data_IF_402056921820
#
_entry.id   IF_402056921820
#
_cell.length_a   1.000
_cell.length_b   1.000
_cell.length_c   1.000
_cell.angle_alpha   90.00
_cell.angle_beta   90.00
_cell.angle_gamma   90.00
#
_symmetry.space_group_name_H-M   'P 1'
#
loop_
_entity.id
_entity.type
_entity.pdbx_description
1 polymer ?
#
# COMPACT_ATOMS: atom_id res chain seq x y z
N UNK A 1 39.69 44.52 -29.96
CA UNK A 1 40.01 43.91 -31.24
C UNK A 1 38.61 43.50 -31.87
N UNK A 2 38.05 44.24 -33.27
CA UNK A 2 37.11 43.95 -33.90
C UNK A 2 36.58 42.33 -34.58
N UNK A 3 35.86 41.58 -34.05
CA UNK A 3 35.51 40.22 -34.16
C UNK A 3 34.93 40.05 -35.92
N UNK A 4 35.61 39.57 -36.56
CA UNK A 4 35.51 39.21 -37.92
C UNK A 4 33.68 38.64 -37.99
N UNK A 5 33.29 38.81 -39.19
CA UNK A 5 31.77 38.33 -39.59
C UNK A 5 31.88 36.76 -39.27
N UNK A 6 32.50 36.32 -39.46
CA UNK A 6 32.81 34.72 -39.25
C UNK A 6 32.47 34.45 -37.91
N UNK A 7 33.50 35.08 -36.80
CA UNK A 7 33.08 34.70 -35.21
C UNK A 7 32.41 35.61 -34.96
N UNK A 8 31.98 36.10 -35.84
CA UNK A 8 30.23 36.37 -34.76
C UNK A 8 29.22 35.99 -35.43
N UNK A 9 29.39 35.13 -36.43
CA UNK A 9 28.13 34.08 -36.65
C UNK A 9 28.47 32.83 -35.78
N UNK A 10 29.65 32.67 -35.53
CA UNK A 10 30.32 31.84 -34.80
C UNK A 10 29.46 31.34 -33.29
N UNK A 11 29.41 32.90 -32.74
CA UNK A 11 29.24 33.24 -31.58
C UNK A 11 27.44 33.42 -31.35
N UNK A 12 27.02 33.17 -32.83
CA UNK A 12 25.57 33.45 -32.98
C UNK A 12 24.88 32.02 -32.84
N UNK A 13 25.39 31.11 -33.72
CA UNK A 13 25.13 29.81 -33.49
C UNK A 13 25.52 29.22 -31.92
N UNK A 14 26.39 29.50 -31.52
CA UNK A 14 26.62 28.94 -30.12
C UNK A 14 25.75 29.43 -29.05
N UNK A 15 25.26 30.78 -29.40
CA UNK A 15 24.19 31.23 -28.16
C UNK A 15 22.70 30.82 -28.59
N UNK A 16 22.52 30.05 -30.15
CA UNK A 16 21.37 29.42 -30.18
C UNK A 16 21.11 28.10 -29.54
N UNK A 17 22.41 27.59 -30.04
CA UNK A 17 22.59 26.47 -29.22
C UNK A 17 22.59 26.01 -27.72
N UNK A 18 23.56 27.53 -26.70
CA UNK A 18 23.24 27.42 -25.38
C UNK A 18 21.35 28.02 -25.10
N UNK A 19 20.19 27.97 -25.94
CA UNK A 19 19.21 28.51 -25.65
C UNK A 19 18.27 27.21 -26.18
N UNK A 20 18.84 26.65 -27.05
CA UNK A 20 17.85 25.67 -27.38
C UNK A 20 18.14 24.79 -26.55
N UNK A 21 19.22 24.34 -26.21
CA UNK A 21 19.43 23.36 -24.82
C UNK A 21 19.28 23.59 -22.98
N UNK A 22 19.05 24.92 -23.22
CA UNK A 22 18.30 25.33 -21.88
C UNK A 22 16.99 25.29 -22.15
N UNK A 23 16.27 25.37 -23.07
CA UNK A 23 15.26 25.14 -22.97
C UNK A 23 14.53 23.74 -23.54
N UNK A 24 15.23 22.87 -23.58
CA UNK A 24 15.39 21.69 -24.28
C UNK A 24 15.37 20.69 -22.21
N UNK A 25 16.24 21.37 -21.58
CA UNK A 25 16.77 20.84 -20.70
C UNK A 25 15.43 21.63 -19.64
N UNK A 26 14.84 22.52 -19.86
CA UNK A 26 13.03 22.65 -19.23
C UNK A 26 12.01 22.26 -19.47
N UNK A 27 12.17 21.66 -20.73
CA UNK A 27 11.33 20.60 -21.81
C UNK A 27 11.62 18.86 -20.83
N UNK A 28 12.33 18.53 -20.79
CA UNK A 28 12.83 17.36 -20.30
C UNK A 28 13.43 17.07 -18.41
N UNK A 29 12.54 18.30 -17.90
CA UNK A 29 12.15 18.25 -16.59
C UNK A 29 11.43 17.03 -16.37
N UNK A 30 11.57 16.43 -15.29
CA UNK A 30 10.21 14.59 -15.22
C UNK A 30 9.47 15.63 -14.04
N UNK A 31 8.36 15.71 -14.68
CA UNK A 31 7.32 16.13 -13.98
C UNK A 31 7.24 15.72 -12.61
N UNK A 32 8.11 16.39 -11.30
CA UNK A 32 8.06 15.45 -10.20
C UNK A 32 7.66 17.23 -9.45
N UNK A 33 6.40 16.95 -9.66
CA UNK A 33 5.45 18.54 -8.79
C UNK A 33 3.78 18.40 -9.09
N UNK A 34 3.38 17.19 -10.14
CA UNK A 34 1.70 17.03 -10.19
C UNK A 34 1.32 16.04 -9.19
N UNK A 35 1.99 16.03 -7.90
CA UNK A 35 0.97 14.93 -6.84
C UNK A 35 -0.40 15.69 -6.19
N UNK A 36 -0.61 16.99 -5.89
CA UNK A 36 -1.31 18.01 -5.16
C UNK A 36 -2.61 18.40 -5.86
N UNK A 37 -2.47 18.54 -7.48
CA UNK A 37 -3.49 19.02 -8.00
C UNK A 37 -4.99 18.42 -8.35
N UNK A 38 -4.90 17.07 -8.52
CA UNK A 38 -5.80 16.44 -8.58
C UNK A 38 -6.85 16.01 -7.81
N UNK A 39 -6.80 16.93 -6.50
CA UNK A 39 -7.36 16.73 -5.34
C UNK A 39 -8.67 17.81 -5.11
N UNK A 40 -8.23 19.06 -5.73
CA UNK A 40 -8.71 20.20 -5.95
C UNK A 40 -10.28 20.00 -7.31
N UNK A 41 -9.81 19.01 -7.99
CA UNK A 41 -11.26 19.56 -9.08
C UNK A 41 -12.67 18.87 -8.77
N UNK A 42 -12.39 17.78 -7.44
CA UNK A 42 -13.40 16.73 -7.54
C UNK A 42 -15.12 17.10 -6.91
N UNK A 43 -14.57 18.43 -6.44
CA UNK A 43 -16.02 19.08 -5.36
C UNK A 43 -17.05 19.57 -5.82
N UNK A 44 -18.14 18.72 -6.48
CA UNK A 44 -19.61 19.18 -6.78
C UNK A 44 -20.54 18.19 -6.44
N UNK A 45 -21.09 18.04 -5.28
CA UNK A 45 -21.95 17.03 -4.75
C UNK A 45 -21.93 17.23 -3.42
N UNK A 46 -22.73 17.91 -2.65
CA UNK A 46 -22.69 17.79 -0.87
C UNK A 46 -21.66 17.81 -0.20
N UNK A 47 -20.77 18.53 -0.28
CA UNK A 47 -19.25 18.91 0.01
C UNK A 47 -19.29 18.04 1.49
N UNK A 48 -19.25 16.58 1.77
CA UNK A 48 -18.55 16.28 2.90
C UNK A 48 -17.33 17.01 3.83
N UNK A 49 -17.18 17.14 4.67
CA UNK A 49 -16.48 18.31 5.34
C UNK A 49 -14.86 17.22 5.37
N UNK A 50 -13.77 18.27 4.26
CA UNK A 50 -12.61 17.90 4.40
C UNK A 50 -11.90 16.43 5.87
N UNK A 51 -11.71 16.00 5.73
CA UNK A 51 -11.01 14.98 6.93
C UNK A 51 -9.65 15.53 7.35
N UNK A 52 -9.98 15.96 8.90
CA UNK A 52 -9.03 16.55 9.71
C UNK A 52 -7.97 15.78 10.23
N UNK A 53 -6.82 15.78 10.36
CA UNK A 53 -5.72 14.74 10.95
C UNK A 53 -6.40 14.73 12.73
N UNK A 54 -6.34 13.74 12.70
CA UNK A 54 -6.56 12.93 13.84
C UNK A 54 -5.46 13.30 15.07
N UNK A 55 -5.49 13.59 16.37
CA UNK A 55 -4.69 14.38 17.04
C UNK A 55 -4.17 12.61 17.58
N UNK A 56 -2.91 12.48 17.84
CA UNK A 56 -2.69 11.13 18.88
C UNK A 56 -2.41 11.35 20.30
N UNK A 57 -3.16 10.66 20.70
CA UNK A 57 -2.79 10.67 22.46
C UNK A 57 -1.37 10.43 23.25
N UNK A 58 -1.06 11.25 24.27
CA UNK A 58 0.33 11.23 24.72
C UNK A 58 0.50 9.67 25.08
N UNK A 59 1.88 9.39 24.79
CA UNK A 59 2.70 8.00 24.55
C UNK A 59 2.37 7.40 25.92
N UNK A 60 1.86 7.34 26.88
CA UNK A 60 1.23 7.34 28.28
C UNK A 60 -0.27 6.52 27.85
N UNK A 61 -1.20 6.87 27.05
CA UNK A 61 -2.45 6.57 27.23
C UNK A 61 -2.48 5.40 26.05
N UNK A 62 -3.19 4.43 26.05
CA UNK A 62 -3.39 3.66 24.91
C UNK A 62 -4.90 3.83 24.28
N UNK A 63 -4.91 2.65 23.00
CA UNK A 63 -6.05 2.93 22.46
C UNK A 63 -6.69 1.21 22.34
N UNK A 64 -7.89 1.78 22.46
CA UNK A 64 -8.83 0.73 22.04
C UNK A 64 -8.16 -0.33 20.52
N UNK A 65 -8.09 -1.26 20.51
CA UNK A 65 -7.81 -2.07 19.28
C UNK A 65 -8.53 -3.31 19.35
N UNK A 66 -8.69 -3.39 17.75
CA UNK A 66 -9.41 -5.24 17.57
C UNK A 66 -9.00 -5.40 16.33
N UNK A 67 -8.64 -6.57 16.30
CA UNK A 67 -7.93 -7.07 15.02
C UNK A 67 -9.18 -7.98 14.69
N UNK A 68 -9.55 -7.49 13.16
CA UNK A 68 -10.50 -8.34 12.36
C UNK A 68 -10.01 -9.59 11.52
N UNK A 69 -10.53 -10.34 11.69
CA UNK A 69 -9.69 -11.39 10.99
C UNK A 69 -10.81 -12.21 10.46
N UNK A 70 -10.41 -12.55 9.01
CA UNK A 70 -11.62 -13.51 7.84
C UNK A 70 -10.27 -14.53 7.73
N UNK A 71 -10.55 -15.79 8.20
CA UNK A 71 -10.55 -17.44 7.87
C UNK A 71 -11.35 -17.98 6.98
N UNK A 72 -10.95 -18.91 6.50
CA UNK A 72 -11.49 -20.47 6.28
C UNK A 72 -11.36 -21.52 7.06
N UNK A 73 -12.12 -22.40 6.96
CA UNK A 73 -12.33 -23.32 7.88
C UNK A 73 -10.93 -24.21 8.12
N UNK A 74 -10.25 -23.85 6.62
CA UNK A 74 -8.29 -25.00 6.47
C UNK A 74 -7.39 -23.84 7.03
N UNK A 75 -7.46 -22.53 7.26
CA UNK A 75 -6.75 -21.80 7.84
C UNK A 75 -6.66 -21.47 9.76
N UNK A 76 -5.61 -21.64 10.29
CA UNK A 76 -5.19 -21.66 11.53
C UNK A 76 -4.60 -20.52 12.13
N UNK A 77 -5.56 -19.92 13.34
CA UNK A 77 -5.68 -18.55 13.95
C UNK A 77 -5.20 -18.55 15.01
N UNK A 78 -4.83 -19.96 15.56
CA UNK A 78 -4.17 -20.04 16.90
C UNK A 78 -3.28 -19.20 17.45
N UNK A 79 -1.97 -18.68 16.25
CA UNK A 79 -0.94 -18.20 16.76
C UNK A 79 -1.33 -17.02 16.68
N UNK A 80 -2.23 -16.31 17.22
CA UNK A 80 -2.81 -15.04 17.37
C UNK A 80 -2.89 -15.14 18.99
N UNK A 81 -3.73 -15.96 19.63
CA UNK A 81 -3.50 -15.86 21.11
C UNK A 81 -2.13 -16.32 21.63
N UNK A 82 -1.23 -17.03 20.86
CA UNK A 82 -0.16 -17.77 21.28
C UNK A 82 1.20 -16.18 20.68
N UNK A 83 1.19 -15.51 20.00
CA UNK A 83 1.64 -14.61 20.09
C UNK A 83 1.28 -12.66 20.32
N UNK A 84 0.41 -12.32 20.17
CA UNK A 84 -0.56 -11.44 20.70
C UNK A 84 -1.64 -11.87 21.68
N UNK A 85 -1.36 -12.20 22.62
CA UNK A 85 -2.21 -12.33 23.86
C UNK A 85 -3.46 -11.15 24.12
N UNK A 86 -2.51 -10.40 24.23
CA UNK A 86 -3.25 -8.85 24.25
C UNK A 86 -3.88 -8.32 23.42
N UNK A 87 -4.12 -8.75 22.27
CA UNK A 87 -4.92 -8.45 21.15
C UNK A 87 -6.03 -9.10 21.42
N UNK A 88 -7.19 -7.77 21.72
CA UNK A 88 -8.75 -7.82 21.25
C UNK A 88 -8.60 -8.40 19.95
N UNK A 89 -9.92 -9.62 19.50
CA UNK A 89 -10.11 -10.52 18.24
C UNK A 89 -11.74 -10.62 17.80
N UNK A 90 -11.59 -10.04 16.43
CA UNK A 90 -13.25 -10.34 16.24
C UNK A 90 -12.62 -11.45 14.68
N UNK A 91 -12.97 -12.70 15.10
CA UNK A 91 -12.07 -14.51 14.12
C UNK A 91 -13.51 -14.82 13.61
N UNK A 92 -13.59 -14.44 12.22
CA UNK A 92 -14.48 -14.91 11.55
C UNK A 92 -14.52 -15.70 10.25
N UNK A 93 -14.93 -16.86 10.76
CA UNK A 93 -15.14 -18.47 9.99
C UNK A 93 -15.86 -18.24 8.85
N UNK A 94 -15.24 -18.15 7.58
CA UNK A 94 -16.30 -18.46 6.34
C UNK A 94 -16.50 -19.69 6.38
N UNK A 95 -18.01 -20.13 5.93
CA UNK A 95 -18.62 -21.81 5.79
C UNK A 95 -19.15 -22.10 7.27
N UNK A 96 -18.79 -21.74 8.46
CA UNK A 96 -19.31 -22.06 9.62
C UNK A 96 -20.53 -21.44 10.38
N UNK A 97 -21.43 -21.22 10.19
CA UNK A 97 -22.61 -20.61 10.41
C UNK A 97 -23.24 -20.94 12.03
N UNK A 98 -22.94 -22.10 12.24
CA UNK A 98 -23.14 -22.88 13.72
C UNK A 98 -22.62 -22.48 15.08
N UNK A 99 -21.04 -22.78 15.24
CA UNK A 99 -20.36 -22.54 16.43
C UNK A 99 -19.21 -21.41 16.25
N UNK A 100 -19.38 -20.44 15.43
CA UNK A 100 -18.49 -18.64 15.62
C UNK A 100 -19.43 -17.96 16.12
N UNK A 101 -19.23 -16.97 17.23
CA UNK A 101 -19.37 -16.32 17.74
C UNK A 101 -19.83 -15.15 16.65
N UNK A 102 -18.59 -15.50 15.57
CA UNK A 102 -18.73 -14.06 14.29
C UNK A 102 -18.63 -14.74 13.08
N UNK A 103 -19.86 -14.59 12.48
CA UNK A 103 -20.37 -15.38 11.12
C UNK A 103 -20.79 -14.41 10.39
N UNK A 104 -20.63 -14.24 8.81
CA UNK A 104 -21.07 -13.92 7.67
C UNK A 104 -22.10 -14.05 7.17
N UNK A 105 -23.14 -13.14 6.85
CA UNK A 105 -24.42 -13.88 5.97
C UNK A 105 -24.21 -14.84 4.80
N UNK A 106 -23.01 -14.66 4.21
CA UNK A 106 -22.92 -15.69 3.03
C UNK A 106 -21.50 -15.36 3.00
N UNK A 107 -21.08 -16.53 2.25
CA UNK A 107 -19.60 -16.65 1.90
C UNK A 107 -19.36 -16.37 0.44
N UNK A 108 -19.14 -14.66 -0.12
CA UNK A 108 -19.09 -14.57 -1.16
C UNK A 108 -17.94 -13.11 -0.67
N UNK A 109 -17.41 -12.66 -1.68
CA UNK A 109 -16.39 -11.53 -1.57
C UNK A 109 -14.98 -11.63 -0.85
N UNK A 110 -15.12 -13.19 -0.28
CA UNK A 110 -13.56 -13.50 0.56
C UNK A 110 -13.83 -12.53 1.88
N UNK A 111 -12.34 -11.54 2.19
CA UNK A 111 -12.84 -10.88 3.41
C UNK A 111 -13.44 -9.59 2.98
N UNK A 112 -13.98 -8.99 1.98
CA UNK A 112 -14.78 -7.98 1.77
C UNK A 112 -16.47 -8.40 2.91
N UNK A 113 -16.64 -9.40 2.62
CA UNK A 113 -17.99 -9.48 3.74
C UNK A 113 -17.74 -9.60 4.71
N UNK A 114 -16.59 -10.15 5.28
CA UNK A 114 -16.27 -10.19 7.06
C UNK A 114 -16.17 -8.36 7.59
N UNK A 115 -15.27 -7.86 6.13
CA UNK A 115 -14.75 -6.55 7.50
C UNK A 115 -15.90 -5.57 6.51
N UNK A 116 -16.80 -5.77 5.97
CA UNK A 116 -18.57 -5.14 6.06
C UNK A 116 -19.24 -5.51 7.08
N UNK A 117 -19.27 -6.76 7.17
CA UNK A 117 -20.33 -6.95 8.40
C UNK A 117 -19.78 -6.95 9.51
N UNK A 118 -18.43 -7.03 10.35
CA UNK A 118 -18.36 -6.24 11.19
C UNK A 118 -18.35 -4.59 11.16
N UNK A 119 -18.12 -4.17 10.29
CA UNK A 119 -18.32 -2.49 10.42
C UNK A 119 -19.61 -2.15 10.37
N UNK A 120 -20.66 -2.92 10.23
CA UNK A 120 -21.90 -2.62 10.07
C UNK A 120 -22.41 -3.19 11.89
N UNK A 121 -21.86 -4.35 12.07
CA UNK A 121 -22.45 -4.52 13.11
C UNK A 121 -22.63 -3.93 14.02
N UNK A 122 -21.27 -3.85 14.26
CA UNK A 122 -20.12 -2.68 15.52
C UNK A 122 -20.13 -1.33 15.04
N UNK A 123 -21.23 -1.01 14.10
CA UNK A 123 -20.68 1.10 13.61
C UNK A 123 -20.98 1.93 14.61
N UNK A 124 -22.20 1.53 15.83
CA UNK A 124 -22.16 2.43 16.58
C UNK A 124 -21.40 2.27 17.89
N UNK A 125 -20.79 1.43 17.89
CA UNK A 125 -19.35 0.90 19.33
C UNK A 125 -17.88 0.24 18.36
N UNK A 126 -17.82 1.18 17.74
CA UNK A 126 -16.37 1.14 16.83
C UNK A 126 -15.73 1.38 18.05
N UNK A 127 -14.47 0.28 18.14
CA UNK A 127 -13.07 0.87 18.57
C UNK A 127 -12.31 1.80 18.19
N UNK A 128 -11.33 2.37 18.98
CA UNK A 128 -10.81 3.51 18.15
C UNK A 128 -10.01 3.13 17.05
N UNK A 129 -9.46 2.27 16.92
CA UNK A 129 -8.72 1.66 15.65
C UNK A 129 -9.16 0.33 15.34
N UNK A 130 -9.98 0.16 14.14
CA UNK A 130 -9.93 -1.60 13.45
C UNK A 130 -8.59 -1.79 12.52
N UNK A 131 -8.19 -3.20 12.81
CA UNK A 131 -6.72 -3.60 12.22
C UNK A 131 -7.50 -4.90 11.20
N UNK A 132 -7.69 -4.63 10.09
CA UNK A 132 -8.19 -5.83 9.28
C UNK A 132 -7.15 -6.85 8.66
N UNK A 133 -6.89 -8.22 8.62
CA UNK A 133 -6.07 -8.67 8.38
C UNK A 133 -6.94 -9.95 7.44
N UNK A 134 -5.89 -11.04 6.69
CA UNK A 134 -5.77 -12.62 6.25
C UNK A 134 -5.87 -13.06 7.39
N UNK A 135 -5.83 -14.31 7.99
CA UNK A 135 -5.54 -15.11 9.10
C UNK A 135 -4.08 -15.58 8.86
N UNK A 136 -3.32 -15.73 7.68
CA UNK A 136 -1.70 -16.17 7.58
C UNK A 136 -0.90 -15.90 8.29
N UNK A 137 -0.62 -16.18 9.54
CA UNK A 137 1.03 -15.56 10.03
C UNK A 137 1.91 -15.04 8.60
N UNK A 138 2.23 -15.70 7.77
CA UNK A 138 3.26 -15.43 7.00
C UNK A 138 2.71 -15.60 5.88
N UNK A 139 2.87 -14.21 5.13
CA UNK A 139 2.11 -13.96 3.28
C UNK A 139 3.34 -13.36 2.46
N UNK A 140 2.87 -13.27 1.44
CA UNK A 140 3.70 -12.89 0.49
C UNK A 140 3.49 -11.68 0.06
N UNK A 141 2.13 -11.23 0.92
CA UNK A 141 1.69 -9.84 0.64
C UNK A 141 1.94 -9.10 1.92
N UNK A 142 2.72 -9.73 3.06
CA UNK A 142 3.40 -8.40 4.15
C UNK A 142 4.19 -7.95 3.87
N UNK A 143 5.19 -7.20 4.53
CA UNK A 143 6.23 -6.41 4.50
C UNK A 143 7.65 -7.30 4.66
N UNK A 144 8.48 -7.71 3.64
CA UNK A 144 9.65 -8.14 4.09
C UNK A 144 10.91 -7.77 4.81
N UNK A 145 10.66 -6.15 5.13
CA UNK A 145 11.23 -5.41 6.03
C UNK A 145 10.66 -5.95 7.62
N UNK A 146 9.59 -7.31 7.48
CA UNK A 146 9.01 -7.34 8.71
C UNK A 146 8.87 -9.11 8.51
N UNK A 147 9.81 -9.54 7.66
CA UNK A 147 9.96 -10.84 7.84
C UNK A 147 8.69 -11.04 7.03
N UNK A 148 7.85 -10.97 6.28
CA UNK A 148 6.78 -11.25 5.93
C UNK A 148 5.91 -11.63 7.08
N UNK A 149 5.97 -11.20 8.37
CA UNK A 149 5.36 -12.05 9.55
C UNK A 149 4.15 -11.08 10.32
N UNK A 150 2.57 -11.44 10.00
CA UNK A 150 1.53 -10.79 10.49
C UNK A 150 1.76 -10.60 12.44
N UNK A 151 2.23 -11.42 12.90
CA UNK A 151 2.85 -11.09 14.24
C UNK A 151 3.91 -9.70 14.45
N UNK A 152 5.16 -9.66 13.55
CA UNK A 152 5.24 -9.15 13.77
C UNK A 152 5.49 -7.55 12.80
N UNK A 153 4.60 -7.39 12.08
CA UNK A 153 3.82 -6.30 11.90
C UNK A 153 3.13 -5.44 12.45
N UNK A 154 2.13 -6.44 13.24
CA UNK A 154 1.28 -5.70 14.16
C UNK A 154 1.73 -5.40 15.30
N UNK A 155 2.96 -5.93 15.87
CA UNK A 155 3.72 -5.44 17.33
C UNK A 155 4.17 -4.06 16.95
N UNK A 156 5.19 -3.82 15.44
CA UNK A 156 5.58 -2.74 14.94
C UNK A 156 4.29 -1.33 14.50
N UNK A 157 3.42 -1.99 14.61
CA UNK A 157 1.87 -0.70 13.80
C UNK A 157 1.89 -0.12 14.85
N UNK A 158 1.95 1.27 14.33
CA UNK A 158 1.93 2.51 14.74
C UNK A 158 0.82 3.14 14.96
N UNK A 159 0.05 3.17 16.20
CA UNK A 159 -1.57 3.72 16.34
C UNK A 159 -1.39 5.64 15.97
N UNK A 160 -0.23 6.11 16.23
CA UNK A 160 -0.24 7.16 16.12
C UNK A 160 -0.24 7.79 14.36
N UNK A 161 0.20 6.26 13.46
CA UNK A 161 0.05 7.26 12.39
C UNK A 161 -1.69 6.91 12.02
N UNK A 162 -1.79 5.75 12.20
CA UNK A 162 -3.17 5.23 12.16
C UNK A 162 -4.53 6.43 12.36
N UNK A 163 -4.10 7.27 13.66
CA UNK A 163 -5.02 8.49 13.81
C UNK A 163 -4.93 9.47 13.10
N UNK A 164 -3.72 9.78 13.21
CA UNK A 164 -3.48 11.06 12.31
C UNK A 164 -4.20 10.90 10.65
N UNK A 165 -3.65 9.85 10.11
CA UNK A 165 -4.28 9.56 8.63
C UNK A 165 -5.37 8.95 8.29
N UNK A 166 -6.13 8.50 9.43
CA UNK A 166 -7.40 8.00 9.66
C UNK A 166 -7.43 6.77 8.88
N UNK A 167 -6.78 6.61 8.12
CA UNK A 167 -7.04 4.67 6.99
C UNK A 167 -5.19 4.56 7.30
N UNK A 168 -4.75 3.25 6.95
CA UNK A 168 -3.33 3.11 6.66
C UNK A 168 -3.47 1.48 6.04
N UNK A 169 -2.61 1.30 4.59
CA UNK A 169 -2.90 0.03 4.13
C UNK A 169 -1.71 -0.32 5.02
N UNK A 170 -1.92 -1.93 5.47
CA UNK A 170 -0.74 -2.04 5.76
C UNK A 170 0.47 -2.96 5.08
N UNK A 171 0.35 -3.01 4.02
CA UNK A 171 1.39 -3.42 2.85
C UNK A 171 1.96 -1.42 2.62
N UNK A 172 3.78 -1.67 2.29
CA UNK A 172 4.24 -0.66 2.17
C UNK A 172 4.84 -0.21 0.84
N UNK A 173 4.93 -2.20 0.22
CA UNK A 173 5.68 -2.67 -0.97
C UNK A 173 4.30 -1.48 -1.51
N UNK A 174 4.66 -1.18 -3.09
CA UNK A 174 3.66 -0.67 -4.02
C UNK A 174 3.37 -1.58 -4.85
N UNK A 175 4.23 -2.56 -5.65
CA UNK A 175 4.09 -3.47 -6.66
C UNK A 175 3.35 -4.81 -5.55
N UNK A 176 1.96 -5.27 -6.15
CA UNK A 176 1.47 -4.68 -6.84
C UNK A 176 0.13 -3.44 -6.40
N UNK A 177 -0.20 -2.71 -7.14
CA UNK A 177 -1.39 -1.83 -6.78
C UNK A 177 -0.41 -0.08 -6.69
N UNK A 178 0.65 0.12 -6.94
CA UNK A 178 1.09 1.47 -6.84
C UNK A 178 2.12 1.66 -7.98
N UNK A 179 2.09 2.42 -8.49
CA UNK A 179 1.19 3.81 -9.20
C UNK A 179 0.08 3.78 -10.28
N UNK A 180 -1.05 3.82 -10.65
CA UNK A 180 -1.55 3.70 -11.87
C UNK A 180 -2.17 2.50 -12.13
N UNK A 181 -2.84 1.51 -11.04
CA UNK A 181 -2.98 0.42 -10.84
C UNK A 181 -3.98 0.16 -12.17
N UNK A 182 -5.14 0.60 -11.52
CA UNK A 182 -6.25 0.45 -12.60
C UNK A 182 -6.81 1.89 -13.28
N UNK A 183 -6.97 1.83 -14.37
CA UNK A 183 -7.24 2.90 -15.03
C UNK A 183 -9.00 2.69 -15.90
N UNK A 184 -9.34 3.65 -15.17
CA UNK A 184 -11.36 3.70 -16.00
C UNK A 184 -11.35 4.45 -16.73
N UNK A 185 -10.37 5.03 -16.87
CA UNK A 185 -10.81 6.27 -18.36
C UNK A 185 -10.07 5.75 -19.94
N UNK A 186 -9.74 4.78 -19.40
CA UNK A 186 -9.39 3.70 -21.11
C UNK A 186 -10.34 3.28 -21.60
N UNK A 187 -10.60 2.70 -23.03
CA UNK A 187 -11.63 2.27 -23.55
C UNK A 187 -11.61 0.67 -23.56
N UNK A 188 -12.68 0.12 -23.29
CA UNK A 188 -12.77 -1.65 -23.39
C UNK A 188 -11.58 -1.87 -23.83
N UNK A 189 -11.31 -1.67 -24.99
CA UNK A 189 -10.29 -2.40 -26.01
C UNK A 189 -9.25 -2.70 -25.69
N UNK A 190 -8.46 -1.44 -24.96
CA UNK A 190 -7.23 -1.33 -24.40
C UNK A 190 -6.89 -1.93 -22.89
N UNK A 191 -8.36 -2.86 -22.42
CA UNK A 191 -8.03 -2.94 -21.10
C UNK A 191 -7.19 -4.48 -21.19
N UNK A 192 -5.78 -4.39 -20.21
CA UNK A 192 -5.46 -5.31 -19.92
C UNK A 192 -5.81 -6.24 -19.36
N UNK A 193 -6.88 -7.66 -20.08
CA UNK A 193 -7.31 -8.38 -19.01
C UNK A 193 -6.32 -9.93 -19.09
N UNK A 194 -5.05 -10.14 -19.51
CA UNK A 194 -4.36 -10.54 -19.71
C UNK A 194 -3.62 -10.57 -18.28
N UNK A 195 -2.90 -9.73 -17.86
CA UNK A 195 -1.94 -9.03 -16.45
C UNK A 195 -2.90 -8.86 -15.42
N UNK A 196 -3.70 -8.01 -15.37
CA UNK A 196 -4.56 -7.45 -14.74
C UNK A 196 -6.04 -7.71 -14.83
N UNK A 197 -6.46 -9.34 -14.45
CA UNK A 197 -7.72 -9.67 -14.30
C UNK A 197 -8.95 -8.52 -13.53
N UNK A 198 -8.46 -7.59 -12.58
CA UNK A 198 -9.65 -7.14 -12.02
C UNK A 198 -9.78 -5.40 -13.02
N UNK A 199 -8.82 -5.23 -13.74
CA UNK A 199 -8.84 -4.33 -15.10
C UNK A 199 -10.64 -4.49 -15.59
N UNK A 200 -10.79 -6.06 -15.96
CA UNK A 200 -11.96 -6.03 -16.75
C UNK A 200 -13.33 -6.05 -16.13
N UNK A 201 -12.96 -5.72 -14.89
CA UNK A 201 -14.36 -5.48 -14.10
C UNK A 201 -14.75 -4.24 -13.47
N UNK A 202 -13.67 -3.13 -13.47
CA UNK A 202 -13.72 -1.51 -12.92
C UNK A 202 -14.58 -1.36 -14.03
N UNK A 203 -15.71 -1.76 -14.27
CA UNK A 203 -16.50 -0.66 -15.51
C UNK A 203 -17.06 0.63 -15.17
N UNK A 204 -17.73 1.91 -15.60
CA UNK A 204 -18.77 2.66 -15.44
C UNK A 204 -19.69 2.34 -14.81
N UNK A 205 -20.72 1.28 -15.04
CA UNK A 205 -21.56 0.42 -14.49
C UNK A 205 -21.33 0.15 -12.89
N UNK A 206 -20.54 -0.46 -12.86
CA UNK A 206 -20.07 -1.29 -11.89
C UNK A 206 -19.74 0.43 -10.58
N UNK A 207 -18.76 1.33 -11.21
CA UNK A 207 -18.88 2.37 -10.37
C UNK A 207 -19.85 2.74 -9.97
N UNK A 208 -20.98 3.09 -10.57
CA UNK A 208 -22.16 3.91 -10.25
C UNK A 208 -23.28 2.88 -9.43
N UNK A 209 -23.05 1.30 -9.59
CA UNK A 209 -23.85 0.44 -8.68
C UNK A 209 -22.90 0.83 -7.29
N UNK A 210 -21.58 1.00 -6.77
CA UNK A 210 -21.12 1.14 -5.83
C UNK A 210 -21.50 2.60 -5.57
N UNK A 211 -20.95 3.65 -5.56
CA UNK A 211 -20.89 5.20 -5.71
C UNK A 211 -21.90 5.45 -6.80
N UNK A 212 -23.25 5.32 -6.20
CA UNK A 212 -24.35 6.29 -7.40
C UNK A 212 -24.22 7.70 -7.18
N UNK A 213 -23.35 8.42 -6.65
CA UNK A 213 -23.60 9.87 -6.72
C UNK A 213 -22.16 10.64 -6.68
N UNK A 214 -21.08 9.15 -6.83
CA UNK A 214 -20.07 10.18 -6.93
C UNK A 214 -19.62 9.80 -8.78
N UNK A 215 -18.25 10.70 -8.99
CA UNK A 215 -17.87 10.61 -10.39
C UNK A 215 -17.02 9.57 -10.17
N UNK A 216 -16.62 8.87 -11.59
CA UNK A 216 -15.49 7.77 -11.67
C UNK A 216 -14.50 8.51 -11.52
N UNK A 217 -12.91 8.03 -10.87
CA UNK A 217 -12.38 8.84 -10.70
C UNK A 217 -11.08 7.87 -12.27
N UNK A 218 -10.39 8.70 -13.20
CA UNK A 218 -9.22 8.16 -13.98
C UNK A 218 -8.66 6.81 -13.51
N UNK A 219 -8.08 7.02 -11.94
CA UNK A 219 -7.46 6.04 -11.55
C UNK A 219 -8.06 5.21 -10.60
N UNK A 220 -7.77 4.38 -10.13
CA UNK A 220 -7.97 3.53 -8.71
C UNK A 220 -6.19 2.91 -8.46
N UNK A 221 -5.74 3.17 -7.18
CA UNK A 221 -4.01 2.56 -6.77
C UNK A 221 -4.01 2.73 -5.46
N UNK A 222 -3.77 1.47 -4.94
CA UNK A 222 -3.14 1.22 -3.35
C UNK A 222 -2.46 -0.22 -3.32
N UNK A 223 -1.46 -0.20 -2.10
CA UNK A 223 -0.66 -1.30 -2.81
C UNK A 223 -1.97 -2.62 -2.36
N UNK A 224 -1.77 -3.60 -2.43
CA UNK A 224 -2.18 -4.63 -2.65
C UNK A 224 -2.36 -5.71 -1.04
N UNK A 225 -3.56 -6.47 -1.52
CA UNK A 225 -3.65 -7.59 -0.35
C UNK A 225 -4.70 -7.20 0.59
N UNK A 226 -5.54 -6.40 0.60
CA UNK A 226 -6.78 -6.15 1.72
C UNK A 226 -6.67 -6.10 3.27
N UNK A 227 -5.43 -5.79 3.39
CA UNK A 227 -5.30 -5.68 4.62
C UNK A 227 -4.83 -3.84 5.33
N UNK A 228 -5.74 -3.85 6.27
CA UNK A 228 -5.68 -2.12 6.85
C UNK A 228 -5.92 -2.01 7.68
N UNK A 229 -5.36 -0.71 8.40
CA UNK A 229 -5.69 -0.84 9.85
C UNK A 229 -6.54 1.01 9.50
N UNK A 230 -7.86 1.27 10.56
CA UNK A 230 -8.72 2.18 10.04
C UNK A 230 -9.29 2.75 11.63
N UNK A 231 -9.61 4.31 11.40
CA UNK A 231 -9.74 4.50 12.96
C UNK A 231 -11.68 4.61 13.23
N UNK A 232 -12.46 4.56 14.07
CA UNK A 232 -13.36 4.57 14.23
C UNK A 232 -14.04 6.04 13.51
N UNK A 233 -13.45 7.34 13.69
CA UNK A 233 -13.59 8.25 13.08
C UNK A 233 -13.91 8.26 11.38
N UNK A 234 -12.94 7.83 11.19
CA UNK A 234 -12.76 7.52 9.67
C UNK A 234 -13.41 6.53 8.88
N UNK A 235 -14.12 5.48 9.85
CA UNK A 235 -15.21 4.70 9.37
C UNK A 235 -17.05 5.61 9.27
N UNK A 236 -16.93 6.24 10.75
CA UNK A 236 -17.96 7.02 10.90
C UNK A 236 -17.83 8.00 10.16
N UNK A 237 -17.35 8.71 9.36
CA UNK A 237 -17.43 9.25 8.46
C UNK A 237 -18.41 9.24 7.02
N UNK A 238 -17.88 7.74 6.45
CA UNK A 238 -19.49 7.49 6.32
C UNK A 238 -20.39 6.88 6.44
N UNK A 239 -21.84 7.25 6.21
CA UNK A 239 -22.80 6.87 7.15
C UNK A 239 -22.87 5.41 7.30
N UNK A 240 -23.65 4.58 7.89
CA UNK A 240 -23.92 2.79 8.40
C UNK A 240 -24.68 2.41 6.77
N UNK A 241 -25.46 3.34 6.27
CA UNK A 241 -26.26 3.07 5.25
C UNK A 241 -24.95 2.25 3.86
N UNK A 242 -24.29 3.12 3.86
CA UNK A 242 -22.96 3.34 2.76
C UNK A 242 -22.79 1.67 2.75
N UNK A 243 -22.18 1.31 3.95
CA UNK A 243 -21.77 0.23 3.77
C UNK A 243 -22.36 -1.14 3.66
N UNK A 244 -24.09 -1.02 4.41
CA UNK A 244 -24.82 -1.72 3.98
C UNK A 244 -25.10 -2.43 2.49
N UNK A 245 -25.17 -0.36 1.96
CA UNK A 245 -25.26 -0.76 0.45
C UNK A 245 -24.22 -1.37 -0.29
N UNK A 246 -23.14 -1.29 -0.04
CA UNK A 246 -21.81 -2.24 -0.41
C UNK A 246 -21.84 -3.72 -0.41
N UNK A 247 -22.05 -4.11 1.12
CA UNK A 247 -22.46 -5.20 1.46
C UNK A 247 -23.43 -5.78 0.38
N UNK A 248 -24.81 -5.13 0.05
CA UNK A 248 -26.45 -5.57 -0.60
C UNK A 248 -25.67 -5.74 -1.66
N UNK A 249 -24.70 -4.85 -2.14
CA UNK A 249 -24.20 -5.01 -4.14
C UNK A 249 -23.36 -6.64 -3.52
N UNK A 250 -22.41 -6.54 -3.08
CA UNK A 250 -21.57 -7.66 -2.40
C UNK A 250 -22.66 -8.91 -2.47
N UNK A 251 -23.54 -8.70 -1.89
CA UNK A 251 -24.84 -10.48 -1.83
C UNK A 251 -25.52 -10.67 -3.36
N UNK A 252 -25.62 -9.62 -3.93
CA UNK A 252 -26.40 -9.22 -5.33
C UNK A 252 -25.77 -10.03 -6.93
N UNK A 253 -24.08 -8.75 -6.49
CA UNK A 253 -23.76 -9.35 -7.78
C UNK A 253 -23.50 -10.87 -8.27
N UNK A 254 -23.47 -10.93 -9.81
CA UNK A 254 -23.59 -11.85 -10.41
C UNK A 254 -21.84 -12.27 -10.84
N UNK A 255 -21.39 -11.46 -10.28
CA UNK A 255 -19.31 -11.51 -10.45
C UNK A 255 -19.10 -12.51 -9.60
N UNK A 256 -18.28 -13.48 -10.00
CA UNK A 256 -17.44 -14.90 -9.42
C UNK A 256 -16.70 -13.84 -7.85
N UNK A 257 -17.01 -14.54 -7.51
CA UNK A 257 -16.36 -15.06 -5.69
C UNK A 257 -14.70 -13.76 -5.54
N UNK A 258 -14.18 -14.39 -6.23
CA UNK A 258 -12.74 -14.42 -6.75
C UNK A 258 -12.72 -12.55 -7.13
N UNK A 259 -13.38 -12.61 -8.27
CA UNK A 259 -13.53 -11.43 -8.74
C UNK A 259 -14.21 -10.23 -8.29
N UNK A 260 -15.20 -10.41 -7.50
CA UNK A 260 -16.08 -9.30 -6.55
C UNK A 260 -15.32 -9.12 -5.34
N UNK A 261 -14.45 -10.03 -4.89
CA UNK A 261 -13.72 -10.02 -3.24
C UNK A 261 -12.58 -8.53 -4.28
N UNK A 262 -11.84 -9.09 -5.44
CA UNK A 262 -10.68 -8.10 -5.54
C UNK A 262 -11.01 -6.50 -6.07
N UNK A 263 -12.80 -6.60 -6.29
CA UNK A 263 -13.06 -4.99 -6.40
C UNK A 263 -13.42 -4.47 -4.99
N UNK A 264 -13.19 -5.39 -3.65
CA UNK A 264 -13.37 -4.41 -2.64
C UNK A 264 -11.34 -4.67 -2.38
N UNK A 265 -10.95 -5.32 -2.73
CA UNK A 265 -9.33 -5.11 -2.37
C UNK A 265 -8.99 -3.57 -2.90
N UNK A 266 -9.34 -2.83 -4.10
CA UNK A 266 -8.78 -1.96 -4.60
C UNK A 266 -9.61 -0.38 -4.70
N UNK A 267 -10.57 -0.98 -3.11
CA UNK A 267 -11.54 0.16 -3.03
C UNK A 267 -11.33 0.45 -1.47
N UNK A 268 -10.98 -0.25 -0.99
CA UNK A 268 -10.68 0.12 0.74
C UNK A 268 -10.27 1.61 1.03
N UNK A 269 -9.53 2.19 0.20
CA UNK A 269 -8.81 3.66 0.27
C UNK A 269 -9.86 4.18 0.08
N UNK A 270 -10.65 4.33 -1.44
CA UNK A 270 -11.49 5.18 -2.08
C UNK A 270 -12.73 5.07 -0.77
N UNK A 271 -13.21 4.00 -0.27
CA UNK A 271 -14.22 4.29 0.64
C UNK A 271 -13.97 4.94 1.80
N UNK A 272 -12.57 4.60 2.64
CA UNK A 272 -13.02 5.58 3.48
C UNK A 272 -11.99 7.03 3.65
N UNK A 273 -11.55 7.37 2.61
CA UNK A 273 -9.74 8.68 2.02
C UNK A 273 -10.63 9.15 1.31
N UNK A 274 -11.52 8.61 0.11
CA UNK A 274 -12.02 9.40 -1.30
C UNK A 274 -10.75 9.39 -1.97
N UNK A 275 -9.84 9.11 -1.65
CA UNK A 275 -8.11 9.51 -2.57
C UNK A 275 -8.32 7.92 -3.17
N UNK A 276 -8.26 8.29 -4.34
CA UNK A 276 -8.33 7.20 -5.84
C UNK A 276 -7.14 6.86 -6.07
N UNK A 277 -5.95 7.50 -5.50
CA UNK A 277 -4.66 7.11 -5.54
C UNK A 277 -3.84 7.32 -4.34
N UNK A 278 -3.86 6.43 -3.40
CA UNK A 278 -3.37 6.12 -2.28
C UNK A 278 -2.14 5.36 -2.21
N UNK A 279 -1.09 5.54 -2.79
CA UNK A 279 0.62 5.33 -2.60
C UNK A 279 1.61 6.00 -1.73
N UNK A 280 1.20 6.35 -0.62
CA UNK A 280 2.63 6.60 0.16
C UNK A 280 4.04 6.53 0.18
N UNK A 281 4.61 7.36 0.27
CA UNK A 281 6.50 7.08 0.20
C UNK A 281 6.57 5.69 1.12
N UNK A 282 7.19 4.65 0.47
CA UNK A 282 7.53 3.43 1.27
C UNK A 282 8.27 3.82 2.83
N UNK A 283 9.55 4.55 2.21
CA UNK A 283 10.15 4.82 3.57
C UNK A 283 9.40 6.00 4.49
N UNK A 284 8.16 6.41 4.08
CA UNK A 284 7.43 7.44 5.50
C UNK A 284 6.26 6.03 5.50
N UNK A 285 5.80 5.02 5.03
CA UNK A 285 4.97 4.01 5.44
C UNK A 285 5.44 2.87 6.61
N UNK A 286 7.32 2.52 5.90
CA UNK A 286 8.19 2.02 6.94
C UNK A 286 8.42 2.87 8.32
N UNK A 287 9.08 3.85 8.29
CA UNK A 287 9.04 4.61 9.64
C UNK A 287 8.28 5.20 10.21
N UNK A 288 7.10 5.54 9.71
CA UNK A 288 5.77 6.47 10.51
C UNK A 288 5.15 5.34 10.56
N UNK A 289 4.88 4.29 10.39
CA UNK A 289 4.04 3.24 10.29
C UNK A 289 4.43 2.00 11.45
N UNK A 290 5.58 1.63 10.77
CA UNK A 290 6.57 0.53 11.42
C UNK A 290 7.68 1.26 12.79
N UNK A 291 7.92 1.85 12.51
CA UNK A 291 9.39 2.45 13.15
C UNK A 291 10.46 1.83 12.57
N UNK A 292 10.61 1.38 10.88
CA UNK A 292 11.83 1.09 10.50
C UNK A 292 12.17 2.51 9.28
N UNK A 293 13.32 3.41 10.11
CA UNK A 293 13.75 4.95 9.64
C UNK A 293 14.70 4.67 8.96
N UNK A 294 15.24 4.62 7.58
CA UNK A 294 15.99 4.89 6.85
C UNK A 294 16.97 6.28 6.75
N UNK A 295 16.50 7.16 7.18
CA UNK A 295 16.74 8.88 7.24
C UNK A 295 16.47 9.53 6.26
N UNK A 296 16.07 8.88 4.68
CA UNK A 296 15.64 9.55 4.01
C UNK A 296 14.85 8.79 2.43
N UNK A 297 14.34 9.32 1.89
CA UNK A 297 14.01 8.41 0.87
C UNK A 297 15.01 8.11 -0.33
N UNK A 298 16.17 9.19 -0.02
CA UNK A 298 17.31 8.63 -1.03
C UNK A 298 17.93 7.23 -0.55
N UNK A 299 18.25 6.81 0.89
CA UNK A 299 18.82 6.16 2.12
C UNK A 299 17.73 5.36 1.80
N UNK A 300 16.34 5.09 1.59
CA UNK A 300 15.85 3.70 1.27
C UNK A 300 15.93 3.39 -0.02
N UNK A 301 16.07 4.09 -1.17
CA UNK A 301 16.01 3.82 -2.62
C UNK A 301 17.48 3.20 -2.57
N UNK A 302 18.64 3.30 -1.93
CA UNK A 302 19.99 2.91 -2.01
C UNK A 302 19.46 1.53 -1.04
N UNK A 303 18.53 1.43 -0.19
CA UNK A 303 18.35 0.40 0.43
C UNK A 303 18.27 -0.64 -0.69
N UNK A 304 16.84 -0.24 -1.37
CA UNK A 304 15.97 -1.27 -2.46
C UNK A 304 16.99 -1.15 -3.55
N UNK A 305 17.96 -0.66 -4.02
CA UNK A 305 18.48 -0.84 -5.10
C UNK A 305 19.11 -1.87 -4.83
N UNK A 306 20.03 -1.94 -3.69
CA UNK A 306 21.02 -3.49 -3.44
C UNK A 306 20.26 -4.29 -3.03
N UNK A 307 19.11 -4.31 -2.72
CA UNK A 307 18.43 -5.74 -2.00
C UNK A 307 17.67 -6.16 -3.56
N UNK A 308 17.00 -5.67 -4.36
CA UNK A 308 16.96 -5.54 -5.53
C UNK A 308 17.60 -6.57 -6.61
N UNK A 309 19.18 -5.87 -6.17
CA UNK A 309 20.59 -6.83 -6.67
C UNK A 309 20.87 -7.79 -6.16
N UNK A 310 20.63 -7.61 -5.18
CA UNK A 310 20.86 -8.73 -4.73
C UNK A 310 19.82 -10.37 -5.30
N UNK A 311 18.39 -9.90 -4.36
CA UNK A 311 17.46 -10.52 -5.12
C UNK A 311 17.45 -11.61 -6.58
N UNK A 312 17.78 -10.14 -7.79
CA UNK A 312 18.56 -10.84 -9.14
C UNK A 312 18.87 -11.97 -9.28
N UNK A 313 20.28 -11.66 -8.16
CA UNK A 313 21.67 -12.44 -8.29
C UNK A 313 20.78 -14.22 -7.69
N UNK A 314 20.35 -14.18 -6.54
CA UNK A 314 19.77 -15.43 -5.98
C UNK A 314 18.67 -15.78 -7.05
N UNK A 315 17.54 -14.60 -7.30
CA UNK A 315 16.86 -15.94 -8.16
C UNK A 315 17.47 -16.06 -9.93
N UNK A 316 19.00 -15.49 -10.13
CA UNK A 316 19.34 -16.02 -11.19
C UNK A 316 20.06 -17.47 -10.95
N UNK A 317 20.44 -17.26 -9.81
CA UNK A 317 20.91 -19.23 -9.26
C UNK A 317 20.13 -19.74 -9.22
N UNK A 318 18.82 -19.51 -8.45
CA UNK A 318 17.78 -20.46 -8.45
C UNK A 318 17.18 -21.06 -10.16
N UNK A 319 17.63 -20.10 -10.25
CA UNK A 319 16.44 -20.55 -12.23
C UNK A 319 17.39 -21.81 -12.81
N UNK A 320 18.81 -20.99 -12.62
CA UNK A 320 19.95 -21.68 -13.56
C UNK A 320 20.53 -23.25 -12.77
N UNK A 321 20.50 -23.49 -11.72
CA UNK A 321 20.50 -24.44 -10.50
C UNK A 321 21.97 -24.65 -10.74
N UNK A 322 22.46 -23.10 -10.06
CA UNK A 322 23.78 -23.10 -9.69
C UNK A 322 24.37 -23.85 -8.80
N UNK A 323 25.28 -24.67 -8.71
CA UNK A 323 26.04 -25.97 -7.77
C UNK A 323 27.03 -24.83 -7.03
N UNK A 324 27.74 -25.64 -6.28
CA UNK A 324 28.74 -25.55 -5.04
C UNK A 324 30.21 -25.30 -5.69
N UNK A 325 30.36 -25.78 -7.02
CA UNK A 325 31.62 -25.69 -8.08
C UNK A 325 31.33 -25.09 -8.83
N UNK A 326 29.94 -24.51 -9.19
CA UNK A 326 29.89 -23.51 -10.03
C UNK A 326 29.98 -21.41 -9.43
N UNK A 327 29.86 -21.31 -7.97
CA UNK A 327 30.46 -20.60 -6.66
C UNK A 327 31.46 -20.41 -6.31
N UNK A 328 32.49 -21.69 -6.68
CA UNK A 328 33.68 -21.59 -5.67
C UNK A 328 34.72 -21.04 -6.56
N UNK A 329 36.05 -20.40 -6.44
CA UNK A 329 36.87 -19.97 -6.90
C UNK A 329 37.42 -20.67 -8.25
N UNK A 330 37.37 -19.53 -8.94
CA UNK A 330 37.54 -19.85 -10.37
C UNK A 330 36.35 -20.51 -11.48
N UNK A 331 35.14 -20.35 -10.29
CA UNK A 331 33.54 -20.92 -11.29
C UNK A 331 33.25 -19.91 -12.02
N UNK A 332 31.93 -20.11 -12.91
CA UNK A 332 31.18 -19.28 -13.78
C UNK A 332 30.51 -18.20 -12.87
N UNK A 333 30.70 -18.69 -11.92
CA UNK A 333 29.35 -17.55 -10.84
C UNK A 333 30.33 -17.10 -9.77
N UNK A 334 31.56 -17.47 -9.51
CA UNK A 334 32.17 -16.88 -8.71
C UNK A 334 31.91 -15.66 -8.22
N UNK A 335 32.52 -14.45 -9.22
CA UNK A 335 32.31 -13.24 -9.39
C UNK A 335 30.63 -12.59 -8.74
N UNK A 336 29.79 -13.48 -9.32
CA UNK A 336 28.12 -12.85 -8.83
C UNK A 336 28.12 -13.39 -7.35
N UNK A 337 28.44 -14.46 -7.02
CA UNK A 337 28.35 -15.07 -6.02
C UNK A 337 29.41 -13.95 -4.83
N UNK A 338 30.18 -13.56 -4.76
CA UNK A 338 31.19 -12.57 -4.32
C UNK A 338 29.88 -11.12 -4.23
N UNK A 339 29.86 -10.64 -5.07
CA UNK A 339 28.69 -9.74 -5.03
C UNK A 339 27.82 -9.70 -4.45
N UNK A 340 26.86 -10.71 -4.14
CA UNK A 340 25.98 -11.23 -3.51
C UNK A 340 25.79 -11.26 -2.06
N UNK A 341 26.96 -12.06 -1.90
CA UNK A 341 27.92 -11.76 -0.18
C UNK A 341 28.19 -10.64 0.05
N UNK A 342 28.58 -9.75 -0.59
CA UNK A 342 28.51 -8.43 -0.35
C UNK A 342 27.43 -7.83 0.23
N UNK A 343 27.20 -7.56 -1.16
CA UNK A 343 25.21 -7.07 -1.01
C UNK A 343 24.61 -7.12 0.22
N UNK A 344 24.76 -8.68 0.37
CA UNK A 344 23.67 -9.56 1.73
C UNK A 344 24.50 -8.92 3.14
N UNK A 345 25.88 -8.56 3.54
CA UNK A 345 26.47 -7.84 4.48
C UNK A 345 25.95 -6.17 4.77
N UNK A 346 25.73 -5.59 3.35
CA UNK A 346 25.15 -3.68 3.20
C UNK A 346 23.36 -4.09 3.31
N UNK A 347 23.18 -5.15 2.84
CA UNK A 347 21.90 -4.97 3.26
C UNK A 347 21.31 -4.61 4.80
N UNK A 348 21.81 -5.98 4.91
CA UNK A 348 21.99 -6.47 6.50
C UNK A 348 22.48 -5.59 7.62
N UNK A 349 23.22 -4.74 7.54
CA UNK A 349 23.54 -3.67 8.09
C UNK A 349 22.74 -2.64 7.94
N UNK A 350 22.52 -1.57 6.72
CA UNK A 350 21.37 -0.76 6.12
C UNK A 350 19.94 -0.83 7.02
N UNK A 351 19.75 -2.47 7.26
CA UNK A 351 18.23 -2.97 7.83
C UNK A 351 17.99 -2.53 9.54
N UNK A 352 18.92 -3.64 9.93
CA UNK A 352 19.39 -3.11 11.43
C UNK A 352 19.03 -1.51 11.67
N UNK A 353 19.98 -0.72 11.10
CA UNK A 353 20.96 0.75 11.51
C UNK A 353 18.86 1.01 11.34
N UNK A 354 18.37 1.17 10.30
CA UNK A 354 17.27 1.36 10.33
C UNK A 354 16.07 1.33 11.37
N UNK A 355 16.26 -0.48 11.23
CA UNK A 355 15.24 -0.28 12.74
C UNK A 355 15.70 0.27 13.72
N UNK A 356 16.93 0.27 14.61
CA UNK A 356 16.90 0.59 15.58
C UNK A 356 16.88 1.88 15.39
N UNK A 357 17.01 2.73 14.16
CA UNK A 357 16.70 4.34 14.54
C UNK A 357 15.71 4.48 14.47
N UNK A 358 14.52 4.06 13.55
CA UNK A 358 13.31 3.58 14.04
C UNK A 358 12.37 3.78 15.04
N UNK A 359 13.71 3.37 16.27
CA UNK A 359 12.59 3.01 17.60
C UNK A 359 12.59 4.84 19.10
N UNK A 360 13.28 5.33 18.34
CA UNK A 360 13.51 6.77 18.91
C UNK A 360 12.44 7.53 17.88
N UNK A 361 11.46 8.42 18.99
CA UNK A 361 10.60 9.32 18.33
C UNK A 361 10.94 10.30 17.19
N UNK A 362 12.22 10.36 17.71
CA UNK A 362 12.84 12.11 17.16
C UNK A 362 12.98 11.67 15.91
N UNK A 363 13.71 10.20 15.24
CA UNK A 363 13.84 10.01 13.93
C UNK A 363 12.44 9.75 13.30
N UNK A 364 11.89 9.10 13.86
CA UNK A 364 10.74 8.93 12.98
C UNK A 364 9.61 10.43 12.85
N UNK A 365 9.68 11.45 13.75
CA UNK A 365 9.41 12.63 13.67
C UNK A 365 9.48 13.58 12.35
N UNK A 366 10.86 13.15 11.98
CA UNK A 366 11.96 13.59 10.70
C UNK A 366 10.93 13.09 9.14
N UNK A 367 10.69 11.86 9.52
CA UNK A 367 10.15 11.21 8.08
C UNK A 367 8.67 10.59 8.52
N UNK A 368 8.15 11.66 8.92
CA UNK A 368 6.76 11.75 9.27
C UNK A 368 6.02 11.35 7.70
N UNK A 369 4.45 10.88 7.15
CA UNK A 369 3.95 11.13 6.41
C UNK A 369 3.32 12.50 6.83
N UNK A 370 3.38 13.70 5.82
CA UNK A 370 2.23 14.29 6.30
C UNK A 370 1.06 14.32 5.75
N UNK A 371 -0.08 14.61 6.69
CA UNK A 371 -1.52 14.21 6.47
C UNK A 371 -2.13 15.22 4.80
N UNK A 372 -2.67 14.38 4.11
CA UNK A 372 -2.91 15.00 3.00
C UNK A 372 -4.48 15.98 3.16
#
# INVERSE_FOLDING_TARGET
MNLTRRQKEALTYAFIGIVIFTLFKKLLRPHAEICGLSAVKYLTGNARQPFSPGIPKHSDASYSRVLVVSKTLREDTRWISKELPDFQTAIYETNNLTTSKYTTPANKGHEAMVYLTYIIDHYDELPEIMVFIHAHKQAWHNNFLLSNDTPTTLRRLRSDRIIRQGYMNLRCHHDPGCPMWLRLDIAAIDVDTTVKLEQGVFTQSLWHELFPTERIPPVLSQPAGAQFAVTAERVRDNPKSMYEHLRNWLLKTELPDFQSGRVFEYLWQYIFTRNAEFCPQQNYCYCDGYGICFGSHQKYQEFERKHGRMAKIQGGFARLNVSKSDIAPGGKFAEPHREMKALEKEVHALFWQAWFRGDDERFRRVERERSL
#
